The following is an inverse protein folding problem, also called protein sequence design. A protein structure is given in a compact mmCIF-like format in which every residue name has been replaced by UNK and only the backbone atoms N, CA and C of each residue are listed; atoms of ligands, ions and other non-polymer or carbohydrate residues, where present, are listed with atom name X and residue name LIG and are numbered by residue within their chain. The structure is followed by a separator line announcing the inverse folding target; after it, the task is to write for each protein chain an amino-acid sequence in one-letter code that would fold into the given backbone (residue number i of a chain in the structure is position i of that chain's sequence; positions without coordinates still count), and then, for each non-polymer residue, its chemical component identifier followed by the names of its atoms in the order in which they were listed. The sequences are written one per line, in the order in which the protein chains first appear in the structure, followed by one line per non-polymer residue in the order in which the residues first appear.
data_IF_568952746623
#
_entry.id   IF_568952746623
#
_cell.length_a   1.000
_cell.length_b   1.000
_cell.length_c   1.000
_cell.angle_alpha   90.00
_cell.angle_beta   90.00
_cell.angle_gamma   90.00
#
_symmetry.space_group_name_H-M   'P 1'
#
loop_
_entity.id
_entity.type
_entity.pdbx_description
1 polymer ?
#
# COMPACT_ATOMS: atom_id res chain seq x y z
N UNK A 1 6.82 2.56 -11.56
CA UNK A 1 7.68 2.10 -10.46
C UNK A 1 8.90 1.69 -9.84
N UNK A 2 9.46 1.54 -8.71
CA UNK A 2 11.02 1.55 -8.85
C UNK A 2 11.23 -0.17 -8.25
N UNK A 3 10.96 -0.83 -8.19
CA UNK A 3 11.19 -2.18 -8.09
C UNK A 3 10.12 -3.13 -8.00
N UNK A 4 10.14 -4.27 -8.61
CA UNK A 4 9.24 -5.50 -8.81
C UNK A 4 9.26 -6.49 -7.48
N UNK A 5 8.17 -7.29 -7.88
CA UNK A 5 7.84 -8.25 -6.69
C UNK A 5 8.90 -9.04 -7.21
N UNK A 6 9.59 -9.94 -6.14
CA UNK A 6 10.48 -11.22 -6.40
C UNK A 6 11.42 -10.84 -5.57
N UNK A 7 12.19 -12.02 -5.79
CA UNK A 7 13.90 -12.00 -5.10
C UNK A 7 14.73 -10.57 -5.74
N UNK A 8 15.03 -10.31 -4.66
CA UNK A 8 16.52 -9.21 -5.00
C UNK A 8 17.72 -9.60 -3.68
N UNK A 9 18.77 -8.98 -4.36
CA UNK A 9 19.60 -8.66 -3.01
C UNK A 9 19.39 -7.36 -2.14
N UNK A 10 19.33 -8.01 -1.06
CA UNK A 10 19.48 -6.97 -0.11
C UNK A 10 20.41 -6.01 0.07
N UNK A 11 20.52 -5.10 1.20
CA UNK A 11 21.75 -4.23 1.48
C UNK A 11 22.69 -4.82 2.23
N UNK A 12 22.49 -5.88 2.65
CA UNK A 12 23.28 -7.04 3.09
C UNK A 12 24.40 -7.73 2.54
N UNK A 13 23.77 -7.67 1.17
CA UNK A 13 24.43 -8.74 0.24
C UNK A 13 23.43 -10.05 0.10
N UNK A 14 22.84 -10.26 0.75
CA UNK A 14 21.48 -11.39 0.74
C UNK A 14 20.38 -11.22 -0.21
N UNK A 15 19.88 -12.54 -0.44
CA UNK A 15 18.94 -12.12 -0.68
C UNK A 15 17.45 -12.03 -0.09
N UNK A 16 16.43 -11.07 -0.29
CA UNK A 16 15.19 -10.94 0.41
C UNK A 16 14.59 -11.05 -0.51
N UNK A 17 13.00 -11.46 0.33
CA UNK A 17 11.81 -11.32 -0.74
C UNK A 17 11.06 -10.32 -1.22
N UNK A 18 11.16 -9.48 -2.22
CA UNK A 18 10.19 -8.43 -2.30
C UNK A 18 8.81 -8.61 -2.47
N UNK A 19 7.99 -8.47 -1.29
CA UNK A 19 6.59 -8.39 -0.69
C UNK A 19 5.66 -7.97 -1.25
N UNK A 20 6.02 -6.65 -2.10
CA UNK A 20 5.14 -5.62 -3.19
C UNK A 20 5.86 -4.73 -4.22
N UNK A 21 5.31 -3.81 -4.40
CA UNK A 21 5.66 -3.03 -5.56
C UNK A 21 5.64 -1.99 -5.14
N UNK A 22 7.42 -0.80 -5.47
CA UNK A 22 7.20 0.51 -4.99
C UNK A 22 7.50 1.13 -6.54
N UNK A 23 6.01 2.00 -5.74
CA UNK A 23 5.86 3.26 -7.14
C UNK A 23 6.46 4.66 -6.44
N UNK A 24 7.73 5.17 -7.59
CA UNK A 24 7.85 6.12 -7.67
C UNK A 24 6.83 6.99 -7.88
N UNK A 25 6.63 8.08 -6.99
CA UNK A 25 5.70 9.52 -6.74
C UNK A 25 6.33 10.70 -5.70
N UNK A 26 6.21 12.01 -6.15
CA UNK A 26 6.54 12.89 -5.64
C UNK A 26 6.20 12.70 -4.27
N UNK A 27 6.33 12.99 -3.45
CA UNK A 27 5.98 13.73 -1.78
C UNK A 27 4.79 14.48 -2.29
N UNK A 28 3.40 13.82 -1.30
CA UNK A 28 1.57 14.17 -1.30
C UNK A 28 0.81 13.94 -2.31
N UNK A 29 1.96 13.18 -3.21
CA UNK A 29 0.76 12.62 -3.97
C UNK A 29 -0.25 11.78 -3.68
N UNK A 30 -1.71 12.17 -3.96
CA UNK A 30 -2.64 11.24 -3.61
C UNK A 30 -3.15 9.91 -3.95
N UNK A 31 -3.13 9.13 -2.80
CA UNK A 31 -3.07 7.62 -3.25
C UNK A 31 -4.66 7.59 -2.66
N UNK A 32 -4.60 6.60 -3.84
CA UNK A 32 -6.82 5.96 -4.16
C UNK A 32 -6.80 4.67 -3.44
N UNK A 33 -7.59 4.06 -3.36
CA UNK A 33 -7.70 2.48 -2.99
C UNK A 33 -7.96 1.54 -3.94
N UNK A 34 -7.27 1.00 -4.00
CA UNK A 34 -7.46 0.01 -5.34
C UNK A 34 -8.86 -0.97 -5.47
N UNK A 35 -9.21 -1.26 -3.86
CA UNK A 35 -10.51 -2.07 -4.48
C UNK A 35 -11.57 -1.67 -2.90
N UNK A 36 -12.38 -1.77 -2.82
CA UNK A 36 -13.69 -1.27 -1.56
C UNK A 36 -13.44 -2.73 -0.56
N UNK A 37 -13.21 -2.06 0.42
CA UNK A 37 -13.50 -2.98 1.59
C UNK A 37 -12.94 -2.09 2.83
N UNK A 38 -12.29 -2.57 4.21
CA UNK A 38 -12.76 -2.44 5.34
C UNK A 38 -11.57 -2.12 5.94
N UNK A 39 -11.12 -1.18 6.47
CA UNK A 39 -9.75 -0.95 6.95
C UNK A 39 -9.54 -1.57 8.51
N UNK A 40 -8.34 -3.16 8.06
CA UNK A 40 -8.39 -3.31 9.28
C UNK A 40 -7.44 -3.56 10.52
N UNK A 41 -6.33 -2.51 10.21
CA UNK A 41 -4.97 -1.66 10.45
C UNK A 41 -4.63 -0.77 10.15
N UNK A 42 -4.57 0.41 11.19
CA UNK A 42 -3.44 1.15 10.58
C UNK A 42 -2.03 1.05 11.59
N UNK A 43 -1.09 1.17 10.51
CA UNK A 43 0.04 0.93 10.92
C UNK A 43 1.12 2.19 11.67
N UNK A 44 2.18 1.80 12.09
CA UNK A 44 2.63 2.91 12.51
C UNK A 44 4.10 2.40 13.46
N UNK A 45 4.95 2.21 12.38
CA UNK A 45 6.27 1.32 12.97
C UNK A 45 7.63 1.67 12.21
N UNK A 46 8.51 1.06 12.25
CA UNK A 46 9.69 1.59 11.79
C UNK A 46 10.12 0.82 10.95
N UNK A 47 9.37 -0.27 10.09
CA UNK A 47 9.48 -0.82 8.27
C UNK A 47 8.52 -0.09 7.64
N UNK A 48 7.29 0.66 7.60
CA UNK A 48 6.60 0.45 6.91
C UNK A 48 6.11 2.18 7.03
N UNK A 49 6.51 2.53 8.27
CA UNK A 49 6.49 3.83 8.49
C UNK A 49 4.73 3.93 8.69
N UNK A 50 3.97 5.19 8.41
CA UNK A 50 2.62 5.27 8.40
C UNK A 50 1.78 4.47 7.36
N UNK A 51 1.25 3.34 7.81
CA UNK A 51 0.34 2.50 6.51
C UNK A 51 -1.10 2.52 6.64
N UNK A 52 -1.43 1.59 5.68
CA UNK A 52 -3.06 1.19 6.41
C UNK A 52 -3.03 -0.44 5.41
N UNK A 53 -3.85 -1.34 6.50
CA UNK A 53 -4.26 -3.06 5.85
C UNK A 53 -5.16 -2.59 5.32
N UNK A 54 -6.05 -3.05 4.14
CA UNK A 54 -7.14 -3.25 3.42
C UNK A 54 -7.67 -4.46 3.80
N UNK A 55 -9.10 -4.90 4.15
CA UNK A 55 -9.36 -6.20 3.48
C UNK A 55 -10.91 -6.05 2.57
N UNK A 56 -10.27 -6.57 1.81
CA UNK A 56 -11.25 -6.34 0.49
C UNK A 56 -11.72 -8.52 -0.19
N UNK A 57 -12.80 -9.15 0.84
CA UNK A 57 -13.21 -9.79 0.24
C UNK A 57 -12.04 -11.52 0.54
N UNK A 58 -11.45 -11.81 -0.05
CA UNK A 58 -10.34 -12.53 0.12
C UNK A 58 -9.06 -11.93 0.20
N UNK A 59 -8.54 -10.86 -0.67
CA UNK A 59 -7.39 -9.88 -0.35
C UNK A 59 -7.22 -9.06 0.28
N UNK A 60 -5.95 -8.77 0.64
CA UNK A 60 -5.23 -8.31 2.06
C UNK A 60 -4.59 -7.27 1.18
N UNK A 61 -4.95 -5.88 1.00
CA UNK A 61 -3.79 -4.89 0.37
C UNK A 61 -3.32 -4.02 1.05
N UNK A 62 -1.89 -3.71 1.18
CA UNK A 62 -0.87 -2.68 2.21
C UNK A 62 0.02 -1.73 1.37
N UNK A 63 -0.41 -0.43 2.01
CA UNK A 63 0.00 0.90 1.83
C UNK A 63 1.15 1.25 3.05
N UNK A 64 2.50 1.00 2.62
CA UNK A 64 3.50 1.57 3.36
C UNK A 64 4.13 3.14 2.74
N UNK A 65 4.86 3.63 3.92
CA UNK A 65 5.29 5.04 3.72
C UNK A 65 4.36 6.45 3.44
N UNK A 66 3.52 5.96 4.08
CA UNK A 66 1.94 7.13 3.95
C UNK A 66 2.68 8.22 4.62
N UNK A 67 2.35 9.35 3.98
CA UNK A 67 2.52 11.61 4.46
C UNK A 67 1.79 11.15 5.50
N UNK A 68 1.89 11.74 6.83
CA UNK A 68 0.19 11.99 7.85
C UNK A 68 1.21 12.04 8.96
N UNK A 69 -0.09 11.81 9.87
CA UNK A 69 0.19 11.14 11.49
C UNK A 69 -0.86 10.34 11.78
N UNK A 70 -0.43 9.71 13.07
CA UNK A 70 -1.83 8.81 13.66
C UNK A 70 -1.35 9.61 15.45
N UNK A 71 -3.08 9.62 15.43
CA UNK A 71 -3.58 9.64 16.97
C UNK A 71 -4.51 9.42 17.24
N UNK A 72 -4.69 8.66 18.53
CA UNK A 72 -5.39 8.19 19.17
C UNK A 72 -6.20 6.46 17.76
N UNK A 73 -5.17 5.91 17.65
CA UNK A 73 -5.62 4.99 16.30
C UNK A 73 -6.46 5.47 15.22
N UNK A 74 -5.62 6.67 14.62
CA UNK A 74 -6.84 7.33 13.28
C UNK A 74 -5.34 7.55 12.50
N UNK A 75 -5.23 7.12 11.75
CA UNK A 75 -4.36 7.74 11.01
C UNK A 75 -5.25 9.43 10.02
N UNK A 76 -4.44 10.26 9.69
CA UNK A 76 -4.69 11.53 9.22
C UNK A 76 -3.77 11.84 8.21
N UNK A 77 -4.25 12.55 7.53
CA UNK A 77 -3.45 13.16 6.21
C UNK A 77 -4.41 14.16 5.67
N UNK A 78 -4.38 15.65 5.53
CA UNK A 78 -5.25 16.34 4.76
C UNK A 78 -6.28 16.35 5.22
N UNK A 79 -7.28 15.71 4.23
CA UNK A 79 -8.95 15.59 4.44
C UNK A 79 -9.43 13.83 4.50
N UNK A 80 -8.34 13.40 5.15
CA UNK A 80 -8.61 11.65 5.18
C UNK A 80 -8.03 11.86 6.32
N UNK A 81 -9.50 10.37 7.65
CA UNK A 81 -9.31 10.23 8.75
C UNK A 81 -9.98 9.29 8.79
N UNK A 82 -9.28 7.78 9.06
CA UNK A 82 -9.18 6.49 8.92
C UNK A 82 -8.62 5.81 10.18
N UNK A 83 -9.23 4.40 10.53
CA UNK A 83 -8.98 3.84 12.05
C UNK A 83 -9.79 2.36 11.06
N UNK A 84 -8.95 1.46 12.26
CA UNK A 84 -9.45 0.44 11.85
C UNK A 84 -11.16 0.31 12.09
N UNK A 85 -11.91 -0.30 11.04
CA UNK A 85 -12.94 -0.77 10.92
C UNK A 85 -13.97 -0.07 10.03
N UNK A 86 -13.25 1.33 9.32
CA UNK A 86 -13.36 2.42 8.22
C UNK A 86 -13.83 1.41 7.13
N UNK A 87 -14.83 1.77 6.47
CA UNK A 87 -15.03 1.04 5.11
C UNK A 87 -14.46 2.31 4.13
N UNK A 88 -13.79 1.60 3.17
CA UNK A 88 -13.24 2.61 1.86
C UNK A 88 -13.55 1.69 0.52
N UNK A 89 -13.93 2.85 -0.21
CA UNK A 89 -14.86 2.53 -1.08
C UNK A 89 -13.27 2.33 -2.86
N UNK A 90 -13.77 1.84 -3.57
CA UNK A 90 -12.35 1.79 -4.60
C UNK A 90 -12.22 3.25 -5.02
N UNK A 91 -11.04 3.74 -5.19
CA UNK A 91 -10.77 5.08 -5.96
C UNK A 91 -11.10 6.42 -4.78
N UNK A 92 -11.46 5.40 -3.71
CA UNK A 92 -11.70 6.65 -2.60
C UNK A 92 -9.79 7.14 -2.27
N UNK A 93 -9.54 8.29 -2.25
CA UNK A 93 -8.67 8.84 -1.17
C UNK A 93 -8.22 8.03 -0.06
N UNK A 94 -7.44 7.66 -0.06
CA UNK A 94 -6.84 6.86 1.52
C UNK A 94 -5.57 7.72 1.78
N UNK A 95 -5.57 8.20 1.20
CA UNK A 95 -3.49 8.81 2.39
C UNK A 95 -2.83 9.81 0.83
N UNK A 96 -1.37 9.98 1.34
CA UNK A 96 -0.35 10.48 0.53
C UNK A 96 0.92 9.93 0.92
N UNK A 97 1.42 9.87 -0.72
CA UNK A 97 3.01 9.48 -0.55
C UNK A 97 3.26 10.61 0.31
N UNK A 98 4.51 9.82 1.43
CA UNK A 98 5.29 10.37 2.42
C UNK A 98 6.76 9.40 2.06
N UNK A 99 7.86 9.56 3.15
CA UNK A 99 8.84 9.55 3.53
C UNK A 99 8.74 8.50 4.66
N UNK A 100 7.75 7.94 5.40
CA UNK A 100 7.35 7.51 6.86
C UNK A 100 8.21 6.28 6.52
N UNK A 101 8.61 5.21 7.92
CA UNK A 101 9.58 3.93 7.49
C UNK A 101 10.25 3.73 7.11
N UNK A 102 11.21 2.73 6.92
CA UNK A 102 12.19 2.46 6.03
C UNK A 102 12.04 2.98 4.37
N UNK A 103 12.57 4.39 4.00
CA UNK A 103 12.78 4.48 2.82
C UNK A 103 13.58 5.93 2.76
N UNK A 104 14.24 5.54 1.36
CA UNK A 104 15.32 6.04 0.95
C UNK A 104 14.98 7.51 -0.24
N UNK A 105 13.10 7.49 -0.22
CA UNK A 105 12.76 8.23 -1.17
C UNK A 105 11.34 8.42 -1.33
N UNK A 106 10.92 9.50 -2.02
CA UNK A 106 9.36 9.63 -2.00
C UNK A 106 8.99 8.56 -2.78
N UNK A 107 8.00 7.42 -2.21
CA UNK A 107 7.24 6.42 -3.15
C UNK A 107 6.18 6.00 -2.30
N UNK A 108 5.57 5.17 -2.96
CA UNK A 108 4.67 4.30 -2.29
C UNK A 108 5.06 2.58 -2.24
N UNK A 109 5.15 1.80 -1.21
CA UNK A 109 5.29 0.86 -0.95
C UNK A 109 3.96 -0.22 -1.17
N UNK A 110 3.24 -0.67 -2.39
CA UNK A 110 2.05 -1.08 -2.16
C UNK A 110 2.15 -3.09 -2.39
N UNK A 111 1.81 -3.46 -1.42
CA UNK A 111 1.48 -5.18 -1.55
C UNK A 111 0.23 -6.02 -1.11
N UNK A 112 0.05 -6.82 -2.10
CA UNK A 112 -1.59 -7.84 -1.96
C UNK A 112 -0.95 -8.80 -1.01
N UNK A 113 -2.12 -9.76 -0.47
CA UNK A 113 -1.99 -11.14 0.16
C UNK A 113 -3.44 -11.51 -0.23
N UNK A 114 -3.53 -12.85 -1.57
CA UNK A 114 -4.74 -13.51 -0.93
C UNK A 114 -4.93 -14.64 -0.71
N UNK A 115 -5.97 -14.78 0.56
CA UNK A 115 -5.86 -15.54 1.25
C UNK A 115 -4.78 -16.23 2.06
N UNK A 116 -3.73 -15.33 2.64
CA UNK A 116 -2.85 -15.51 3.13
C UNK A 116 -1.77 -15.55 2.59
N UNK A 117 -1.80 -15.63 1.36
CA UNK A 117 -0.31 -15.35 0.15
C UNK A 117 -0.34 -14.08 -0.49
N UNK A 118 1.21 -14.21 -0.36
CA UNK A 118 1.85 -12.46 -0.64
C UNK A 118 1.34 -13.13 -2.51
N UNK A 119 0.74 -11.82 -3.21
CA UNK A 119 0.69 -11.94 -4.39
C UNK A 119 1.93 -10.85 -5.24
N UNK A 120 1.82 -10.85 -6.62
CA UNK A 120 2.30 -10.03 -7.43
C UNK A 120 1.10 -8.94 -7.69
N UNK A 121 1.42 -7.67 -6.95
CA UNK A 121 0.12 -6.65 -7.44
C UNK A 121 0.55 -6.52 -9.06
N UNK A 122 1.50 -6.61 -9.41
CA UNK A 122 1.68 -6.04 -10.75
C UNK A 122 0.92 -6.96 -11.75
N UNK A 123 1.07 -8.39 -11.22
CA UNK A 123 0.62 -8.91 -12.44
C UNK A 123 -0.88 -9.17 -11.86
N UNK A 124 -1.45 -8.78 -11.01
CA UNK A 124 -3.51 -8.48 -10.90
C UNK A 124 -3.97 -7.19 -11.47
N UNK A 125 -2.99 -6.32 -11.18
CA UNK A 125 -3.01 -5.05 -12.10
C UNK A 125 -3.04 -5.29 -13.51
N UNK A 126 -2.67 -5.89 -13.99
CA UNK A 126 -2.26 -6.27 -15.89
C UNK A 126 -3.68 -6.54 -15.72
N UNK A 127 -3.60 -7.93 -15.19
CA UNK A 127 -4.95 -8.80 -15.04
C UNK A 127 -6.47 -7.82 -15.29
N UNK A 128 -6.45 -6.89 -14.32
CA UNK A 128 -7.45 -6.40 -14.00
C UNK A 128 -7.82 -5.21 -15.31
N UNK A 129 -6.60 -4.58 -15.46
CA UNK A 129 -6.47 -4.02 -16.65
C UNK A 129 -7.39 -4.18 -18.10
N UNK A 130 -6.65 -5.60 -18.30
CA UNK A 130 -7.24 -6.57 -19.37
C UNK A 130 -8.70 -7.17 -19.35
N UNK A 131 -9.10 -7.31 -18.38
CA UNK A 131 -10.69 -7.11 -17.98
C UNK A 131 -11.24 -6.54 -18.27
N UNK A 132 -11.00 -5.14 -18.33
CA UNK A 132 -11.71 -3.57 -18.21
C UNK A 132 -11.74 -3.01 -19.45
N UNK A 133 -10.63 -3.92 -20.30
CA UNK A 133 -10.48 -3.05 -21.79
C UNK A 133 -11.62 -4.27 -22.41
N UNK A 134 -12.03 -5.59 -22.31
CA UNK A 134 -13.20 -6.74 -23.39
C UNK A 134 -14.13 -5.73 -23.20
N UNK A 135 -14.85 -5.81 -24.19
CA UNK A 135 -16.62 -5.27 -24.49
C UNK A 135 -17.42 -6.35 -23.93
#
# INVERSE_FOLDING_TARGET
YTSHYGQRIGPGGGHELHRGLDIAAPLGSPIRNWWAGVVREVINDGACGLGLRIASGPYEHLYCHLAGHVQTAVYRSGTVALAAGSRVRAGQLIGHVGLSGRSTGPHLHWALRFRGHWCDPARVLRAMAAAHRRP
#
